data_IF_520826554151
#
_entry.id   IF_520826554151
#
_cell.length_a   1.000
_cell.length_b   1.000
_cell.length_c   1.000
_cell.angle_alpha   90.00
_cell.angle_beta   90.00
_cell.angle_gamma   90.00
#
_symmetry.space_group_name_H-M   'P 1'
#
loop_
_entity.id
_entity.type
_entity.pdbx_description
1 polymer ?
#
# COMPACT_ATOMS: atom_id res chain seq x y z
N UNK A 1 -20.00 20.59 -33.33
CA UNK A 1 -21.22 20.98 -34.40
C UNK A 1 -22.30 19.88 -34.47
N UNK A 2 -23.48 20.45 -34.02
CA UNK A 2 -23.62 21.92 -33.49
C UNK A 2 -24.94 20.59 -32.05
N UNK A 3 -24.95 21.58 -30.99
CA UNK A 3 -25.70 21.50 -30.15
C UNK A 3 -25.81 22.95 -29.46
N UNK A 4 -26.57 23.84 -30.13
CA UNK A 4 -26.92 24.95 -30.28
C UNK A 4 -28.14 24.51 -30.48
N UNK A 5 -29.09 25.06 -29.71
CA UNK A 5 -30.17 25.31 -29.67
C UNK A 5 -31.31 23.87 -28.95
N UNK A 6 -31.11 23.64 -28.07
CA UNK A 6 -32.56 23.61 -27.23
C UNK A 6 -32.50 24.63 -25.88
N UNK A 7 -33.88 25.83 -26.86
CA UNK A 7 -33.36 26.60 -26.76
C UNK A 7 -34.37 26.62 -24.89
N UNK A 8 -33.96 27.24 -24.25
CA UNK A 8 -34.21 27.29 -22.85
C UNK A 8 -35.82 27.80 -22.49
N UNK A 9 -36.43 26.53 -22.87
CA UNK A 9 -38.08 26.80 -22.85
C UNK A 9 -38.55 26.66 -20.85
N UNK A 10 -38.49 27.30 -20.61
CA UNK A 10 -39.39 27.67 -19.36
C UNK A 10 -40.46 26.59 -19.09
N UNK A 11 -40.15 25.18 -19.36
CA UNK A 11 -41.22 24.31 -18.73
C UNK A 11 -41.87 24.21 -17.19
N UNK A 12 -41.14 25.45 -16.49
CA UNK A 12 -41.05 25.82 -14.79
C UNK A 12 -42.99 26.48 -15.02
N UNK A 13 -43.89 27.16 -15.79
CA UNK A 13 -44.47 27.82 -16.36
C UNK A 13 -45.61 26.89 -16.11
N UNK A 14 -45.62 25.49 -16.70
CA UNK A 14 -46.69 24.54 -16.79
C UNK A 14 -47.37 24.16 -15.56
N UNK A 15 -46.41 24.48 -13.86
CA UNK A 15 -46.87 24.36 -13.11
C UNK A 15 -47.71 25.81 -11.84
N UNK A 16 -47.62 26.68 -13.12
CA UNK A 16 -48.44 27.47 -12.91
C UNK A 16 -49.42 28.52 -13.64
N UNK A 17 -49.76 27.57 -14.64
CA UNK A 17 -50.95 27.44 -15.55
C UNK A 17 -51.98 26.98 -15.19
N UNK A 18 -53.29 27.79 -15.34
CA UNK A 18 -54.55 27.17 -14.82
C UNK A 18 -55.21 25.93 -15.91
N UNK A 19 -54.81 26.35 -17.05
CA UNK A 19 -55.20 25.09 -18.10
C UNK A 19 -53.60 24.23 -18.63
N UNK A 20 -53.46 22.93 -18.18
CA UNK A 20 -51.96 22.25 -19.03
C UNK A 20 -52.07 22.16 -19.67
N UNK A 21 -51.28 22.00 -21.10
CA UNK A 21 -51.18 22.01 -22.53
C UNK A 21 -50.47 20.12 -22.24
N UNK A 22 -51.04 19.29 -22.41
CA UNK A 22 -50.77 18.05 -22.66
C UNK A 22 -49.75 17.48 -23.25
N UNK A 23 -49.58 18.19 -24.43
CA UNK A 23 -48.33 17.94 -25.06
C UNK A 23 -46.89 18.49 -24.62
N UNK A 24 -46.76 20.01 -23.70
CA UNK A 24 -45.92 20.14 -23.44
C UNK A 24 -45.73 19.55 -21.92
N UNK A 25 -46.73 18.95 -21.36
CA UNK A 25 -46.86 18.15 -20.19
C UNK A 25 -45.59 16.80 -20.36
N UNK A 26 -46.52 16.23 -21.47
CA UNK A 26 -45.53 14.97 -22.14
C UNK A 26 -44.20 15.48 -22.34
N UNK A 27 -44.10 16.25 -23.08
CA UNK A 27 -42.30 16.29 -23.53
C UNK A 27 -41.65 17.00 -22.49
N UNK A 28 -41.95 17.66 -21.93
CA UNK A 28 -41.47 17.85 -20.16
C UNK A 28 -41.22 16.61 -19.76
N UNK A 29 -42.25 15.74 -19.17
CA UNK A 29 -41.91 14.68 -18.65
C UNK A 29 -40.58 13.62 -19.31
N UNK A 30 -40.89 13.17 -20.84
CA UNK A 30 -39.91 12.51 -21.18
C UNK A 30 -38.33 13.18 -21.15
N UNK A 31 -38.38 14.33 -21.44
CA UNK A 31 -37.02 15.35 -21.62
C UNK A 31 -36.33 14.85 -19.94
N UNK A 32 -37.25 15.42 -18.72
CA UNK A 32 -36.90 15.32 -17.43
C UNK A 32 -36.55 13.88 -16.75
N UNK A 33 -37.69 13.00 -17.38
CA UNK A 33 -37.30 11.54 -17.68
C UNK A 33 -36.19 11.29 -18.35
N UNK A 34 -35.78 11.39 -19.54
CA UNK A 34 -34.32 10.61 -19.90
C UNK A 34 -33.13 11.36 -19.19
N UNK A 35 -32.81 12.85 -18.73
CA UNK A 35 -32.19 13.21 -17.68
C UNK A 35 -31.95 12.61 -16.49
N UNK A 36 -32.98 11.88 -15.70
CA UNK A 36 -33.14 11.14 -14.53
C UNK A 36 -32.61 9.83 -15.05
N UNK A 37 -32.84 9.39 -15.51
CA UNK A 37 -32.21 7.73 -16.49
C UNK A 37 -30.58 7.84 -16.42
N UNK A 38 -30.17 9.45 -17.23
CA UNK A 38 -28.74 9.36 -17.69
C UNK A 38 -28.52 9.56 -16.29
N UNK A 39 -28.29 10.27 -14.96
CA UNK A 39 -27.76 10.42 -13.58
C UNK A 39 -27.73 9.33 -12.70
N UNK A 40 -29.09 8.45 -12.79
CA UNK A 40 -29.08 7.05 -12.41
C UNK A 40 -28.05 6.39 -13.03
N UNK A 41 -28.01 6.32 -14.32
CA UNK A 41 -27.13 5.08 -14.33
C UNK A 41 -25.52 5.88 -14.03
N UNK A 42 -25.28 7.17 -14.34
CA UNK A 42 -23.67 7.61 -14.28
C UNK A 42 -23.53 7.35 -12.89
N UNK A 43 -24.56 7.47 -12.04
CA UNK A 43 -24.47 7.62 -10.69
C UNK A 43 -24.08 6.05 -10.18
N UNK A 44 -24.92 5.25 -10.93
CA UNK A 44 -24.77 3.66 -10.70
C UNK A 44 -23.07 3.02 -10.72
N UNK A 45 -22.41 3.71 -11.81
CA UNK A 45 -21.24 3.44 -12.80
C UNK A 45 -20.55 3.95 -11.68
N UNK A 46 -20.14 5.38 -11.31
CA UNK A 46 -19.67 6.31 -10.30
C UNK A 46 -19.47 5.19 -9.11
N UNK A 47 -20.77 4.94 -8.68
CA UNK A 47 -20.75 4.07 -7.19
C UNK A 47 -19.95 2.52 -7.56
N UNK A 48 -20.03 2.15 -8.63
CA UNK A 48 -18.84 0.89 -9.18
C UNK A 48 -16.90 1.45 -8.91
N UNK A 49 -17.21 2.77 -9.30
CA UNK A 49 -15.64 3.09 -9.13
C UNK A 49 -15.16 3.48 -8.40
N UNK A 50 -15.72 4.02 -7.49
CA UNK A 50 -15.24 4.50 -6.18
C UNK A 50 -15.21 3.01 -5.45
N UNK A 51 -15.98 2.03 -5.72
CA UNK A 51 -15.74 0.67 -4.40
C UNK A 51 -14.55 0.07 -5.01
N UNK A 52 -14.10 0.05 -6.86
CA UNK A 52 -13.07 -0.52 -6.94
C UNK A 52 -11.67 0.07 -6.34
N UNK A 53 -12.11 1.41 -6.63
CA UNK A 53 -10.87 2.34 -6.57
C UNK A 53 -10.07 2.22 -4.84
N UNK A 54 -11.22 2.08 -3.77
CA UNK A 54 -10.72 1.57 -2.35
C UNK A 54 -10.19 0.25 -2.64
N UNK A 55 -10.71 -0.42 -3.22
CA UNK A 55 -10.07 -1.79 -3.13
C UNK A 55 -8.55 -1.51 -3.87
N UNK A 56 -8.31 -0.80 -4.76
CA UNK A 56 -6.87 -0.96 -5.42
C UNK A 56 -6.60 -0.16 -4.43
N UNK A 57 -6.73 1.00 -3.25
CA UNK A 57 -5.94 1.59 -2.49
C UNK A 57 -5.68 0.64 -1.43
N UNK A 58 -6.38 -0.50 -0.64
CA UNK A 58 -5.90 -1.21 0.09
C UNK A 58 -5.10 -2.69 -0.43
N UNK A 59 -5.33 -2.79 -1.42
CA UNK A 59 -4.15 -3.77 -2.34
C UNK A 59 -2.79 -2.79 -2.41
N UNK A 60 -2.83 -1.66 -3.19
CA UNK A 60 -1.21 -0.80 -3.32
C UNK A 60 -0.71 -0.72 -1.86
N UNK A 61 -1.41 -0.21 -0.70
CA UNK A 61 -0.95 0.04 0.44
C UNK A 61 -0.34 -1.36 1.21
N UNK A 62 -1.07 -2.46 0.93
CA UNK A 62 -0.38 -3.78 1.58
C UNK A 62 0.62 -3.99 0.50
N UNK A 63 1.36 -4.23 -0.59
CA UNK A 63 1.92 -4.13 -1.73
C UNK A 63 3.42 -3.57 -0.76
N UNK A 64 2.83 -1.75 -0.73
CA UNK A 64 4.20 -1.17 -0.52
C UNK A 64 4.80 -1.95 0.95
N UNK A 65 3.17 -1.68 1.74
CA UNK A 65 3.84 -1.90 3.27
C UNK A 65 5.13 -3.62 3.69
N UNK A 66 4.64 -4.71 2.48
CA UNK A 66 5.65 -5.39 2.18
C UNK A 66 6.56 -5.70 2.13
N UNK A 67 6.83 -4.52 1.03
CA UNK A 67 8.35 -4.30 0.63
C UNK A 67 8.85 -3.39 1.38
N UNK A 68 8.78 -2.15 2.11
CA UNK A 68 9.01 -1.72 3.13
C UNK A 68 9.67 -2.11 4.20
N UNK A 69 8.61 -3.06 4.57
CA UNK A 69 8.93 -4.19 5.84
C UNK A 69 10.23 -4.49 5.46
N UNK A 70 10.30 -5.70 4.31
CA UNK A 70 11.44 -6.49 3.92
C UNK A 70 12.26 -5.74 3.73
N UNK A 71 12.32 -4.47 3.45
CA UNK A 71 14.08 -3.93 3.28
C UNK A 71 14.36 -2.81 4.69
N UNK A 72 13.52 -2.69 5.03
CA UNK A 72 13.08 -2.25 7.00
C UNK A 72 13.41 -0.38 6.44
N UNK A 73 12.73 0.10 5.55
CA UNK A 73 12.83 0.81 4.82
C UNK A 73 11.97 2.61 5.30
N UNK A 74 11.92 3.36 5.71
CA UNK A 74 11.89 4.86 5.95
C UNK A 74 12.43 5.98 4.94
N UNK A 75 11.59 6.85 4.17
CA UNK A 75 11.70 7.56 3.32
C UNK A 75 11.07 8.65 3.88
N UNK A 76 11.39 9.61 3.58
CA UNK A 76 11.17 11.18 3.53
C UNK A 76 11.03 11.53 2.40
N UNK A 77 9.95 11.97 2.33
CA UNK A 77 8.59 12.65 1.31
C UNK A 77 8.87 14.34 0.98
N UNK A 78 8.64 14.61 -0.13
CA UNK A 78 8.46 16.24 0.00
C UNK A 78 7.30 16.51 0.39
N UNK A 79 6.90 17.75 0.94
CA UNK A 79 5.51 18.31 0.87
C UNK A 79 4.47 18.17 -0.34
N UNK A 80 5.37 18.13 -1.61
CA UNK A 80 4.24 18.00 -2.49
C UNK A 80 3.33 16.37 -2.73
N UNK A 81 4.48 15.43 -2.10
CA UNK A 81 3.62 14.45 -1.83
C UNK A 81 2.21 14.07 -1.11
N UNK A 82 2.55 15.26 0.01
CA UNK A 82 1.31 15.36 0.83
C UNK A 82 1.38 17.05 0.97
N UNK A 83 0.06 17.68 0.40
CA UNK A 83 0.29 18.78 0.38
C UNK A 83 -0.65 19.13 1.78
N UNK A 84 -1.35 18.48 2.46
CA UNK A 84 -1.89 18.58 3.70
C UNK A 84 -1.11 18.74 4.92
N UNK A 85 1.01 18.64 4.64
CA UNK A 85 1.35 18.36 5.36
C UNK A 85 2.62 20.45 4.98
N UNK A 86 1.90 20.74 4.01
CA UNK A 86 2.63 21.82 3.60
C UNK A 86 3.50 22.19 5.14
N UNK A 87 2.14 22.22 6.57
CA UNK A 87 2.86 23.29 6.99
C UNK A 87 4.08 21.58 8.54
N UNK A 88 4.48 21.15 8.21
CA UNK A 88 5.32 20.00 8.70
C UNK A 88 6.59 20.77 8.70
N UNK A 89 7.37 20.38 9.54
CA UNK A 89 9.28 20.12 9.41
C UNK A 89 9.46 19.19 8.24
N UNK A 90 8.44 17.61 8.83
CA UNK A 90 9.15 16.60 7.71
C UNK A 90 8.18 15.65 7.92
N UNK A 91 8.29 14.94 6.63
CA UNK A 91 7.19 13.81 6.58
C UNK A 91 7.92 13.13 6.23
N UNK A 92 7.51 11.53 6.80
CA UNK A 92 8.35 10.41 6.16
C UNK A 92 7.14 9.04 6.34
N UNK A 93 7.27 8.38 5.01
CA UNK A 93 6.73 7.01 5.07
C UNK A 93 7.48 6.12 5.96
N UNK A 94 7.46 5.06 6.89
CA UNK A 94 7.72 4.14 7.86
C UNK A 94 7.19 2.60 6.93
N UNK A 95 8.16 1.58 7.53
CA UNK A 95 7.75 0.40 7.01
C UNK A 95 6.82 -0.67 7.06
N UNK A 96 5.84 0.51 7.84
CA UNK A 96 4.66 0.01 8.23
C UNK A 96 3.96 0.51 7.39
N UNK A 97 3.83 1.50 6.23
CA UNK A 97 3.23 2.17 5.61
C UNK A 97 2.31 3.73 5.95
N UNK A 98 3.01 3.78 6.79
CA UNK A 98 2.19 4.94 7.75
C UNK A 98 2.78 6.51 7.59
N UNK A 99 2.38 7.46 6.76
CA UNK A 99 2.89 8.91 6.86
C UNK A 99 2.82 9.02 8.27
N UNK A 100 3.95 9.74 9.22
CA UNK A 100 4.72 10.67 9.93
C UNK A 100 5.10 12.07 9.81
N UNK A 101 4.37 12.81 10.00
CA UNK A 101 4.08 14.06 10.08
C UNK A 101 4.72 14.54 11.62
N UNK A 102 6.30 15.60 11.02
CA UNK A 102 6.25 15.83 12.34
C UNK A 102 6.79 17.06 12.15
N UNK A 103 5.82 17.78 12.89
CA UNK A 103 5.52 19.25 13.05
C UNK A 103 6.39 20.05 13.37
N UNK A 104 6.70 21.62 13.38
CA UNK A 104 7.92 22.71 13.98
C UNK A 104 7.93 22.41 15.79
N UNK A 105 6.63 22.49 16.42
CA UNK A 105 6.54 21.90 17.64
C UNK A 105 7.22 21.21 18.49
N UNK A 106 8.10 20.09 17.54
CA UNK A 106 8.31 18.35 17.98
C UNK A 106 7.28 17.85 18.13
N UNK A 107 6.01 17.79 17.74
CA UNK A 107 4.90 17.24 18.28
C UNK A 107 4.71 16.00 16.60
N UNK A 108 4.44 14.68 16.66
CA UNK A 108 4.29 13.38 15.53
C UNK A 108 2.86 13.26 15.92
N UNK A 109 2.53 13.16 14.59
CA UNK A 109 1.14 12.42 13.82
C UNK A 109 1.54 11.55 13.31
N UNK A 110 0.90 10.23 13.11
CA UNK A 110 1.60 8.90 12.52
C UNK A 110 -0.06 8.51 12.20
N UNK A 111 -0.48 8.16 11.04
CA UNK A 111 -1.45 7.69 10.40
C UNK A 111 -1.36 6.91 9.10
N UNK A 112 -1.87 5.15 8.90
CA UNK A 112 -1.65 4.33 7.77
C UNK A 112 -2.02 5.28 6.28
N UNK A 113 -1.05 4.98 5.31
CA UNK A 113 -1.25 5.95 4.13
C UNK A 113 -2.59 5.42 3.43
N UNK A 114 -3.02 4.55 3.83
CA UNK A 114 -4.77 3.99 3.04
C UNK A 114 -5.48 4.42 4.07
N UNK A 115 -5.51 5.18 4.77
CA UNK A 115 -6.71 6.47 5.27
C UNK A 115 -6.59 7.57 4.82
N UNK A 116 -5.82 8.15 3.94
CA UNK A 116 -5.43 9.17 3.05
C UNK A 116 -6.59 9.12 1.99
N UNK A 117 -6.88 10.61 0.78
CA UNK A 117 -7.62 10.18 -0.01
C UNK A 117 -6.45 9.59 -1.67
N UNK A 118 -7.07 8.80 -2.25
CA UNK A 118 -6.88 8.49 -3.47
C UNK A 118 -5.76 9.17 -4.22
N UNK A 119 -6.05 10.23 -4.17
CA UNK A 119 -4.59 11.46 -4.84
C UNK A 119 -3.08 11.47 -4.35
N UNK A 120 -3.39 11.56 -2.81
CA UNK A 120 -2.51 11.40 -1.51
C UNK A 120 -1.97 10.33 -1.89
N UNK A 121 -2.24 8.92 -2.16
CA UNK A 121 -1.80 7.98 -2.23
C UNK A 121 -0.84 7.70 -3.37
N UNK A 122 -1.03 7.89 -4.77
CA UNK A 122 -1.19 8.38 -6.33
C UNK A 122 0.32 9.11 -6.15
N UNK A 123 0.47 10.21 -5.46
CA UNK A 123 1.57 11.30 -5.73
C UNK A 123 2.65 10.61 -4.35
N UNK A 124 1.70 10.05 -3.24
CA UNK A 124 3.49 9.58 -2.48
C UNK A 124 3.65 8.25 -3.22
N UNK A 125 3.15 7.54 -3.87
CA UNK A 125 3.82 6.18 -4.75
C UNK A 125 4.68 7.05 -5.71
N UNK A 126 3.98 7.82 -6.46
CA UNK A 126 4.74 8.68 -7.51
C UNK A 126 5.97 8.83 -6.85
N UNK A 127 6.42 9.69 -6.15
CA UNK A 127 7.54 9.94 -5.13
C UNK A 127 8.29 8.93 -5.01
N UNK A 128 7.84 7.95 -4.00
CA UNK A 128 8.61 6.39 -3.92
C UNK A 128 9.17 5.96 -4.77
N UNK A 129 8.68 5.40 -6.10
CA UNK A 129 9.16 4.53 -6.97
C UNK A 129 10.61 4.88 -7.36
N UNK A 130 11.15 5.77 -7.78
CA UNK A 130 12.64 6.37 -7.81
C UNK A 130 13.20 5.89 -6.55
N UNK A 131 13.21 6.51 -5.16
CA UNK A 131 14.03 6.30 -4.39
C UNK A 131 13.68 4.59 -4.01
N UNK A 132 12.88 3.30 -3.92
CA UNK A 132 12.03 2.31 -4.04
C UNK A 132 13.49 1.65 -5.51
N UNK A 133 13.27 1.97 -6.33
CA UNK A 133 14.78 1.37 -7.07
C UNK A 133 16.02 1.42 -6.66
N UNK A 134 16.18 2.27 -5.96
CA UNK A 134 17.82 2.86 -5.18
C UNK A 134 18.18 1.94 -4.56
N UNK A 135 17.17 1.46 -3.34
CA UNK A 135 16.88 1.21 -2.58
C UNK A 135 17.24 -0.51 -2.62
N UNK A 136 16.46 -1.06 -3.25
CA UNK A 136 17.13 -2.65 -3.92
C UNK A 136 18.08 -2.91 -4.34
N UNK A 137 18.53 -1.95 -5.08
CA UNK A 137 19.82 -2.04 -5.91
C UNK A 137 20.94 -1.95 -4.53
N UNK A 138 20.79 -1.17 -3.83
CA UNK A 138 21.47 -1.43 -2.40
C UNK A 138 21.64 -2.68 -1.73
N UNK A 139 20.45 -2.78 -1.72
CA UNK A 139 20.26 -3.75 -0.98
C UNK A 139 20.91 -5.62 -1.40
N UNK A 140 20.29 -5.38 -3.00
CA UNK A 140 20.93 -6.51 -3.60
C UNK A 140 22.24 -6.61 -3.29
N UNK A 141 23.09 -5.39 -3.70
CA UNK A 141 24.41 -5.48 -2.96
C UNK A 141 24.84 -6.39 -1.83
N UNK A 142 24.44 -5.19 -0.93
CA UNK A 142 24.59 -5.71 0.42
C UNK A 142 24.28 -7.41 0.62
N UNK A 143 22.91 -7.70 0.06
CA UNK A 143 22.83 -9.20 -0.03
C UNK A 143 23.92 -10.31 -0.64
N UNK A 144 24.35 -9.93 -1.77
CA UNK A 144 25.78 -10.45 -2.78
C UNK A 144 27.50 -10.18 -2.10
N UNK A 145 27.23 -8.98 -1.38
CA UNK A 145 28.45 -9.22 -0.14
C UNK A 145 28.57 -10.24 0.93
N UNK A 146 27.48 -10.01 1.72
CA UNK A 146 27.00 -11.19 2.61
C UNK A 146 26.77 -12.77 2.00
N UNK A 147 26.58 -13.10 1.11
CA UNK A 147 26.67 -14.56 0.07
C UNK A 147 27.84 -14.74 0.15
N UNK A 148 28.45 -14.14 -0.60
CA UNK A 148 30.48 -14.08 -1.01
C UNK A 148 30.91 -14.52 0.14
N UNK A 149 30.51 -13.85 1.58
CA UNK A 149 31.06 -13.95 2.19
C UNK A 149 30.97 -15.47 3.40
N UNK A 150 29.64 -15.54 3.35
CA UNK A 150 29.25 -16.89 3.75
C UNK A 150 29.26 -18.29 3.19
N UNK A 151 29.93 -17.99 2.22
CA UNK A 151 30.22 -18.96 0.96
C UNK A 151 31.86 -19.16 1.34
N UNK A 152 32.68 -18.51 1.55
CA UNK A 152 34.02 -18.28 2.09
C UNK A 152 34.39 -19.24 3.06
N UNK A 153 33.07 -18.96 4.21
CA UNK A 153 33.34 -19.02 5.85
C UNK A 153 32.85 -20.47 5.62
N UNK A 154 31.70 -20.93 4.93
CA UNK A 154 31.54 -22.63 4.92
C UNK A 154 32.47 -23.47 3.98
N UNK A 155 32.99 -23.19 3.13
CA UNK A 155 34.32 -23.82 2.62
C UNK A 155 35.49 -24.12 3.66
N UNK A 156 35.88 -22.63 4.16
CA UNK A 156 36.65 -22.93 5.80
C UNK A 156 36.44 -23.77 6.44
N UNK A 157 35.08 -23.68 6.80
CA UNK A 157 34.37 -24.97 8.23
C UNK A 157 34.32 -26.60 7.36
N UNK A 158 34.15 -26.66 6.24
CA UNK A 158 34.44 -28.05 5.58
C UNK A 158 35.96 -28.33 5.63
N UNK A 159 36.36 -27.75 5.46
CA UNK A 159 38.06 -27.75 5.13
C UNK A 159 38.46 -27.85 6.55
N UNK A 160 38.60 -27.58 7.56
CA UNK A 160 38.13 -27.16 9.25
C UNK A 160 37.76 -29.20 9.24
N UNK A 161 36.60 -29.30 9.21
CA UNK A 161 36.01 -30.55 9.76
C UNK A 161 37.16 -31.69 8.93
N UNK A 162 37.57 -31.72 7.59
CA UNK A 162 37.51 -32.91 6.99
C UNK A 162 38.27 -33.94 8.28
N UNK A 163 39.48 -32.97 8.42
CA UNK A 163 40.25 -34.42 9.62
C UNK A 163 40.12 -34.91 10.70
N UNK A 164 38.61 -34.00 11.00
CA UNK A 164 38.41 -34.78 12.07
C UNK A 164 36.75 -35.66 11.66
N UNK A 165 36.39 -35.69 10.52
CA UNK A 165 35.94 -36.36 9.95
C UNK A 165 36.15 -37.97 9.27
N UNK A 166 36.70 -38.92 10.08
CA UNK A 166 36.29 -40.53 10.30
C UNK A 166 35.42 -40.53 8.91
N UNK A 167 35.82 -41.62 8.57
CA UNK A 167 35.64 -42.01 6.71
C UNK A 167 33.84 -42.55 6.65
N UNK A 168 33.23 -41.18 6.89
CA UNK A 168 31.53 -42.10 6.30
C UNK A 168 30.95 -40.64 5.98
N UNK A 169 31.34 -40.14 4.58
CA UNK A 169 30.28 -40.19 3.98
C UNK A 169 28.88 -40.24 4.32
N UNK A 170 27.83 -39.59 4.96
CA UNK A 170 26.42 -39.84 4.92
C UNK A 170 26.20 -38.13 4.14
N UNK A 171 25.18 -38.46 3.47
CA UNK A 171 25.00 -37.50 3.00
C UNK A 171 24.41 -36.41 3.73
N UNK A 172 24.69 -34.82 3.83
CA UNK A 172 23.66 -33.77 4.86
C UNK A 172 22.77 -34.10 4.89
N UNK A 173 21.71 -34.44 5.20
CA UNK A 173 20.23 -34.90 5.22
C UNK A 173 20.19 -33.50 6.01
N UNK A 174 19.37 -32.52 5.86
CA UNK A 174 18.85 -31.19 6.18
C UNK A 174 18.42 -31.30 8.24
N UNK A 175 19.48 -30.05 8.40
CA UNK A 175 19.54 -29.95 10.07
C UNK A 175 17.97 -29.88 10.21
N UNK A 176 17.93 -30.98 11.40
CA UNK A 176 16.73 -31.51 12.50
C UNK A 176 17.35 -30.34 13.43
N UNK A 177 16.84 -29.13 13.63
CA UNK A 177 16.67 -28.25 14.94
C UNK A 177 16.13 -29.00 16.12
N UNK A 178 15.55 -30.37 15.87
CA UNK A 178 14.97 -30.56 17.22
C UNK A 178 16.03 -31.43 18.49
N UNK A 179 17.70 -31.11 18.27
CA UNK A 179 18.19 -31.76 19.09
C UNK A 179 19.08 -30.84 20.28
N UNK A 180 18.57 -29.58 20.32
CA UNK A 180 19.44 -28.52 20.38
C UNK A 180 18.72 -28.24 22.15
N UNK A 181 16.97 -29.36 22.21
CA UNK A 181 16.71 -28.64 23.67
C UNK A 181 17.39 -29.77 24.51
N UNK A 182 17.84 -30.56 24.34
CA UNK A 182 18.24 -31.66 25.38
C UNK A 182 19.25 -31.04 25.82
N UNK A 183 20.37 -30.43 25.80
CA UNK A 183 21.69 -29.99 26.13
C UNK A 183 21.16 -28.34 27.30
N UNK A 184 19.92 -28.06 27.43
CA UNK A 184 20.00 -26.62 28.47
C UNK A 184 19.17 -27.22 29.47
N UNK A 185 19.07 -28.17 29.80
CA UNK A 185 18.56 -28.61 31.25
C UNK A 185 19.23 -29.27 32.29
N UNK A 186 20.13 -28.33 33.12
CA UNK A 186 20.38 -29.21 34.42
C UNK A 186 19.81 -29.53 34.94
N UNK A 187 20.16 -31.16 34.96
CA UNK A 187 19.24 -32.01 35.72
C UNK A 187 19.73 -31.55 37.23
N UNK A 188 18.81 -30.81 37.78
CA UNK A 188 18.89 -30.94 39.72
C UNK A 188 18.03 -31.85 40.35
N UNK A 189 18.85 -33.06 40.57
CA UNK A 189 19.11 -33.33 41.47
C UNK A 189 17.94 -33.81 42.58
N UNK A 190 17.37 -35.26 41.85
CA UNK A 190 16.91 -35.82 43.21
C UNK A 190 17.61 -36.14 44.83
N UNK A 191 17.37 -35.23 45.84
CA UNK A 191 17.53 -35.46 46.83
C UNK A 191 16.35 -35.84 48.48
N UNK A 192 16.10 -37.01 48.82
CA UNK A 192 15.16 -37.20 49.86
C UNK A 192 14.60 -36.14 50.60
N UNK A 193 13.45 -36.28 51.28
CA UNK A 193 13.17 -36.72 52.69
C UNK A 193 11.54 -36.55 52.73
#
# INVERSE_FOLDING_TARGET
>A
MPEEDEANFDYTSIFQEKEIDDAKAKDMSEKFGSLLKVITEDARQLSEYLVAESSMVTQICGYLKNILSELDLSISLSHKAVPEFEKCKEIILNPECHLIAVKKDGSVESRSLKNYPPETILMVVWELMPKLREEVSLYMKRVSVRLNFLEMINEELKNIQRPFGTSQEKPVSEFQEDKVKEILIPQSSRQNV
#
